data_IF_421819034196
#
_entry.id   IF_421819034196
#
_cell.length_a   1.000
_cell.length_b   1.000
_cell.length_c   1.000
_cell.angle_alpha   90.00
_cell.angle_beta   90.00
_cell.angle_gamma   90.00
#
_symmetry.space_group_name_H-M   'P 1'
#
loop_
_entity.id
_entity.type
_entity.pdbx_description
1 polymer ?
#
# COMPACT_ATOMS: atom_id res chain seq x y z
N UNK A 1 6.66 -13.13 -19.59
CA UNK A 1 6.18 -11.39 -19.46
C UNK A 1 5.69 -10.86 -18.79
N UNK A 2 6.34 -9.71 -18.68
CA UNK A 2 5.67 -8.71 -17.67
C UNK A 2 4.29 -8.32 -17.63
N UNK A 3 3.24 -8.69 -16.71
CA UNK A 3 1.96 -7.93 -17.21
C UNK A 3 1.61 -6.89 -16.71
N UNK A 4 1.97 -5.97 -17.54
CA UNK A 4 2.02 -4.33 -17.31
C UNK A 4 0.65 -3.72 -16.84
N UNK A 5 -0.40 -4.06 -17.59
CA UNK A 5 -1.82 -3.90 -17.16
C UNK A 5 -2.34 -3.97 -15.76
N UNK A 6 -1.92 -5.12 -14.79
CA UNK A 6 -1.88 -5.40 -13.67
C UNK A 6 -1.28 -4.80 -12.95
N UNK A 7 -0.09 -3.85 -12.91
CA UNK A 7 1.15 -3.30 -12.11
C UNK A 7 0.25 -1.85 -12.39
N UNK A 8 -0.01 -1.52 -13.06
CA UNK A 8 -0.97 0.04 -13.12
C UNK A 8 -2.50 -0.07 -12.52
N UNK A 9 -3.14 -1.11 -12.69
CA UNK A 9 -4.33 -1.01 -11.59
C UNK A 9 -4.22 -1.37 -10.46
N UNK A 10 -2.86 -1.97 -10.03
CA UNK A 10 -2.41 -2.13 -8.38
C UNK A 10 -2.20 -1.15 -7.89
N UNK A 11 -1.52 0.09 -8.81
CA UNK A 11 -0.52 1.52 -8.37
C UNK A 11 -1.86 2.32 -8.05
N UNK A 12 -2.95 1.95 -9.13
CA UNK A 12 -3.91 3.06 -8.96
C UNK A 12 -5.04 2.60 -7.85
N UNK A 13 -5.00 1.13 -7.66
CA UNK A 13 -5.81 1.01 -6.52
C UNK A 13 -5.61 1.09 -5.18
N UNK A 14 -3.88 1.58 -4.72
CA UNK A 14 -3.33 2.00 -3.54
C UNK A 14 -3.60 3.27 -3.79
N UNK A 15 -3.44 4.22 -4.94
CA UNK A 15 -3.46 5.71 -4.61
C UNK A 15 -4.61 6.44 -4.36
N UNK A 16 -5.98 5.26 -5.21
CA UNK A 16 -7.43 5.61 -4.26
C UNK A 16 -7.57 5.44 -2.97
N UNK A 17 -7.32 4.39 -2.62
CA UNK A 17 -6.98 3.58 -1.16
C UNK A 17 -6.57 4.57 -0.64
N UNK A 18 -5.69 5.13 -0.48
CA UNK A 18 -4.87 6.46 -0.01
C UNK A 18 -5.82 7.48 0.26
N UNK A 19 -6.11 8.26 -1.09
CA UNK A 19 -7.20 9.35 -1.00
C UNK A 19 -8.24 9.25 -0.12
N UNK A 20 -8.87 7.99 -0.42
CA UNK A 20 -10.28 7.67 0.25
C UNK A 20 -9.92 7.73 1.71
N UNK A 21 -8.63 7.32 2.57
CA UNK A 21 -8.39 7.45 3.99
C UNK A 21 -7.88 8.79 4.78
N UNK A 22 -8.32 9.80 3.31
CA UNK A 22 -7.69 11.16 4.07
C UNK A 22 -5.68 11.47 3.75
N UNK A 23 -4.93 10.20 3.50
CA UNK A 23 -3.66 10.58 3.12
C UNK A 23 -3.58 11.62 1.89
N UNK A 24 -2.17 12.24 2.01
CA UNK A 24 -1.87 12.58 0.76
C UNK A 24 -1.11 11.69 -0.04
N UNK A 25 -1.84 11.33 -0.95
CA UNK A 25 -0.83 10.02 -2.26
C UNK A 25 0.33 10.73 -2.54
N UNK A 26 0.55 12.03 -2.63
CA UNK A 26 1.80 12.17 -3.26
C UNK A 26 2.82 12.37 -1.51
N UNK A 27 2.88 11.79 -0.84
CA UNK A 27 3.49 11.44 -0.22
C UNK A 27 3.92 10.06 0.27
N UNK A 28 3.20 9.08 -0.54
CA UNK A 28 3.62 7.88 -0.97
C UNK A 28 4.36 7.40 -2.41
N UNK A 29 5.12 6.95 -2.23
CA UNK A 29 5.86 5.98 -3.25
C UNK A 29 5.28 4.30 -3.56
N UNK A 30 4.68 4.05 -4.32
CA UNK A 30 4.11 3.05 -4.45
C UNK A 30 4.54 2.19 -5.96
N UNK A 31 5.07 0.78 -5.86
CA UNK A 31 6.00 0.32 -6.72
C UNK A 31 5.43 -1.08 -7.07
N UNK A 32 4.86 -2.07 -7.70
CA UNK A 32 4.83 -2.90 -8.03
C UNK A 32 5.70 -4.12 -8.75
N UNK A 33 6.64 -4.73 -8.26
CA UNK A 33 7.62 -5.53 -9.03
C UNK A 33 7.26 -6.89 -9.01
N UNK A 34 6.79 -7.69 -10.38
CA UNK A 34 6.82 -9.29 -10.45
C UNK A 34 8.35 -10.07 -10.66
N UNK A 35 8.92 -9.06 -10.97
CA UNK A 35 10.06 -9.66 -10.76
C UNK A 35 10.92 -9.80 -9.97
N UNK A 36 10.82 -8.92 -8.64
CA UNK A 36 11.54 -8.94 -7.53
C UNK A 36 12.23 -10.14 -7.22
N UNK A 37 13.41 -9.56 -7.04
CA UNK A 37 14.42 -11.32 -6.46
C UNK A 37 13.60 -11.60 -5.30
N UNK A 38 13.09 -11.02 -4.23
CA UNK A 38 12.68 -10.86 -3.19
C UNK A 38 11.28 -12.21 -3.77
N UNK A 39 10.86 -11.41 -4.48
CA UNK A 39 9.39 -12.30 -4.91
C UNK A 39 9.59 -13.99 -5.44
N UNK A 40 10.72 -13.70 -6.31
CA UNK A 40 11.69 -15.12 -7.08
C UNK A 40 12.11 -16.18 -5.65
N UNK A 41 13.21 -15.55 -4.39
CA UNK A 41 13.49 -15.85 -3.43
C UNK A 41 12.15 -16.94 -2.91
N UNK A 42 10.72 -16.32 -2.26
CA UNK A 42 9.81 -16.64 -1.68
C UNK A 42 8.77 -17.78 -2.62
N UNK A 43 9.41 -17.14 -4.01
CA UNK A 43 8.04 -18.29 -5.00
C UNK A 43 6.57 -17.56 -5.03
N UNK A 44 6.73 -16.45 -5.05
CA UNK A 44 5.21 -15.42 -4.41
C UNK A 44 4.88 -14.91 -6.21
N UNK A 45 3.63 -15.50 -6.93
CA UNK A 45 3.09 -15.80 -8.06
C UNK A 45 2.76 -14.61 -8.74
N UNK A 46 2.51 -13.79 -7.44
CA UNK A 46 2.41 -12.43 -7.85
C UNK A 46 3.16 -11.32 -8.25
N UNK A 47 4.29 -11.67 -7.51
CA UNK A 47 5.24 -10.47 -7.18
C UNK A 47 5.04 -9.67 -5.97
N UNK A 48 5.86 -8.75 -5.76
CA UNK A 48 5.56 -7.71 -4.65
C UNK A 48 5.06 -6.32 -5.04
N UNK A 49 4.14 -6.03 -3.96
CA UNK A 49 3.77 -4.49 -3.94
C UNK A 49 4.72 -3.77 -2.61
N UNK A 50 5.23 -3.08 -3.18
CA UNK A 50 6.09 -2.12 -2.04
C UNK A 50 5.45 -0.85 -2.33
N UNK A 51 4.88 0.13 -0.65
CA UNK A 51 4.65 1.35 -0.60
C UNK A 51 5.33 1.72 0.36
N UNK A 52 5.94 2.83 0.50
CA UNK A 52 6.92 3.66 1.39
C UNK A 52 6.38 4.95 1.28
N UNK A 53 6.16 5.39 2.13
CA UNK A 53 6.37 6.68 3.02
C UNK A 53 7.16 7.71 2.80
N UNK A 54 7.21 8.70 1.92
CA UNK A 54 8.52 9.37 1.92
C UNK A 54 8.63 10.57 2.78
N UNK A 55 7.76 11.03 3.80
CA UNK A 55 7.97 11.83 5.50
C UNK A 55 8.61 10.91 5.89
N UNK A 56 8.02 9.59 6.84
CA UNK A 56 8.43 9.28 7.57
C UNK A 56 9.64 8.32 7.13
N UNK A 57 9.49 7.77 6.20
CA UNK A 57 10.64 6.97 5.45
C UNK A 57 10.04 5.21 5.29
N UNK A 58 9.21 4.86 6.50
CA UNK A 58 8.56 3.52 6.53
C UNK A 58 8.40 3.09 5.28
N UNK A 59 8.58 1.51 4.69
CA UNK A 59 7.59 1.07 4.11
C UNK A 59 7.26 -0.68 4.32
N UNK A 60 6.41 -0.75 3.57
CA UNK A 60 5.87 -2.02 3.46
C UNK A 60 5.68 -2.49 2.20
N UNK A 61 5.90 -4.32 2.47
CA UNK A 61 5.81 -5.39 1.40
C UNK A 61 4.72 -5.83 1.09
N UNK A 62 3.54 -6.06 0.62
CA UNK A 62 2.68 -6.83 0.12
C UNK A 62 2.57 -8.12 -1.41
N UNK A 63 2.59 -9.36 -0.76
CA UNK A 63 2.34 -10.40 -1.41
C UNK A 63 1.38 -10.06 -2.12
N UNK A 64 1.26 -10.17 -3.98
CA UNK A 64 0.24 -9.80 -4.45
C UNK A 64 -0.31 -10.72 -5.18
N UNK A 65 -0.15 -11.88 -5.37
CA UNK A 65 -0.73 -13.08 -5.89
C UNK A 65 -2.09 -13.15 -5.38
N UNK A 66 -2.97 -14.25 -6.29
CA UNK A 66 -4.56 -14.17 -6.11
C UNK A 66 -4.99 -14.22 -4.75
N UNK A 67 -4.40 -15.18 -4.24
CA UNK A 67 -4.84 -15.64 -2.71
C UNK A 67 -4.89 -14.97 -1.83
N UNK A 68 -3.36 -13.73 -1.80
CA UNK A 68 -2.54 -13.03 -1.24
C UNK A 68 -3.75 -12.09 -0.28
N UNK A 69 -4.84 -11.33 -0.11
CA UNK A 69 -5.69 -10.29 0.32
C UNK A 69 -5.04 -9.25 0.46
N UNK A 70 -3.99 -8.94 -0.37
CA UNK A 70 -3.30 -7.86 0.24
C UNK A 70 -3.85 -6.01 -0.35
N UNK A 71 -4.89 -6.32 -0.87
CA UNK A 71 -5.41 -4.97 -0.95
C UNK A 71 -6.40 -4.94 1.09
N UNK A 72 -7.26 -5.97 1.31
CA UNK A 72 -7.70 -5.77 2.71
C UNK A 72 -6.39 -5.48 3.71
N UNK A 73 -5.51 -6.42 3.40
CA UNK A 73 -4.07 -6.30 4.59
C UNK A 73 -3.66 -4.82 4.74
N UNK A 74 -3.73 -4.23 3.57
CA UNK A 74 -3.05 -2.57 3.05
C UNK A 74 -4.13 -1.92 3.82
N UNK A 75 -4.99 -1.99 3.65
CA UNK A 75 -6.29 -0.73 4.38
C UNK A 75 -6.50 -1.06 5.83
N UNK A 76 -6.02 -2.60 6.18
CA UNK A 76 -5.94 -3.15 7.70
C UNK A 76 -5.01 -2.15 8.00
N UNK A 77 -3.99 -2.21 7.60
CA UNK A 77 -2.54 -1.51 8.06
C UNK A 77 -2.86 -0.18 8.43
N UNK A 78 -3.52 0.49 7.07
CA UNK A 78 -3.53 1.75 6.93
C UNK A 78 -4.19 2.47 7.92
N UNK A 79 -5.36 1.85 8.23
CA UNK A 79 -6.55 1.88 9.09
C UNK A 79 -5.99 1.73 10.82
N UNK A 80 -5.10 1.03 10.93
CA UNK A 80 -4.03 0.92 12.18
C UNK A 80 -3.13 1.88 12.53
N UNK A 81 -2.89 2.32 11.48
CA UNK A 81 -1.59 3.25 11.34
C UNK A 81 -0.40 3.01 10.73
N UNK A 82 -0.34 2.02 10.74
CA UNK A 82 0.98 1.61 9.96
C UNK A 82 1.15 2.60 8.54
N UNK A 83 2.38 2.86 8.83
CA UNK A 83 2.48 4.11 7.58
C UNK A 83 2.09 5.34 8.50
N UNK A 84 1.55 5.47 9.53
CA UNK A 84 1.18 6.90 9.57
C UNK A 84 2.24 8.10 10.30
N UNK A 85 2.08 8.68 9.98
CA UNK A 85 3.13 10.21 10.67
C UNK A 85 2.45 10.60 12.38
N UNK A 86 2.89 10.85 13.23
CA UNK A 86 2.76 11.17 14.30
C UNK A 86 1.83 12.78 14.09
N UNK A 87 1.77 13.24 12.51
CA UNK A 87 1.44 14.65 12.33
C UNK A 87 0.01 14.23 11.83
N UNK A 88 -0.39 13.21 11.48
CA UNK A 88 -1.53 12.78 10.61
C UNK A 88 -2.92 12.36 11.46
N UNK A 89 -3.05 13.35 13.04
CA UNK A 89 -3.78 13.22 13.59
C UNK A 89 -5.00 13.12 13.08
N UNK A 90 -6.04 11.86 13.84
CA UNK A 90 -7.45 11.71 13.14
C UNK A 90 -7.93 13.11 13.02
N UNK A 91 -8.99 13.06 11.97
CA UNK A 91 -10.18 14.32 12.12
C UNK A 91 -10.67 13.51 13.52
N UNK A 92 -10.80 13.98 14.78
CA UNK A 92 -11.54 13.88 15.79
C UNK A 92 -12.35 14.52 15.56
N UNK A 93 -13.68 13.45 15.05
CA UNK A 93 -15.18 14.36 15.23
C UNK A 93 -15.63 14.07 16.58
N UNK A 94 -15.45 15.04 17.37
CA UNK A 94 -15.82 15.35 19.02
C UNK A 94 -17.30 15.34 18.14
N UNK A 95 -17.79 14.24 18.53
CA UNK A 95 -19.30 14.27 18.68
C UNK A 95 -19.89 14.70 20.17
N UNK A 96 -19.74 15.51 20.55
CA UNK A 96 -20.37 16.07 21.69
C UNK A 96 -21.45 16.27 21.94
N UNK A 97 -21.95 14.67 22.50
CA UNK A 97 -23.99 14.56 22.95
C UNK A 97 -23.85 15.13 24.03
#
# INVERSE_FOLDING_TARGET
>A
MIDLPRFQSQVQAVGRMLTSIGYDANDFEIKADNASPLAQLFRLAGGLLVLRRRSTGEERFYATDQASGWADTLMNDLAHGALANPSDKPSQRVVIN
#
